data_IF_244447858276
#
_entry.id   IF_244447858276
#
_cell.length_a   1.000
_cell.length_b   1.000
_cell.length_c   1.000
_cell.angle_alpha   90.00
_cell.angle_beta   90.00
_cell.angle_gamma   90.00
#
_symmetry.space_group_name_H-M   'P 1'
#
loop_
_entity.id
_entity.type
_entity.pdbx_description
1 polymer ?
#
# COMPACT_ATOMS: atom_id res chain seq x y z
N UNK A 1 -22.95 6.00 24.88
CA UNK A 1 -22.60 5.36 23.76
C UNK A 1 -21.36 6.29 22.78
N UNK A 2 -21.30 7.60 22.96
CA UNK A 2 -21.02 8.41 22.28
C UNK A 2 -19.71 9.00 22.83
N UNK A 3 -19.02 8.79 23.99
CA UNK A 3 -17.90 9.14 24.19
C UNK A 3 -16.97 7.85 23.71
N UNK A 4 -17.24 6.98 23.25
CA UNK A 4 -16.48 5.81 22.49
C UNK A 4 -15.84 6.14 21.37
N UNK A 5 -17.05 6.11 20.78
CA UNK A 5 -16.81 7.39 19.05
C UNK A 5 -16.16 9.03 19.13
N UNK A 6 -16.09 9.61 20.31
CA UNK A 6 -15.21 10.65 20.26
C UNK A 6 -13.92 10.46 20.29
N UNK A 7 -13.43 9.13 21.12
CA UNK A 7 -12.20 9.09 21.50
C UNK A 7 -11.94 8.28 20.37
N UNK A 8 -12.24 7.18 19.61
CA UNK A 8 -11.91 6.78 18.38
C UNK A 8 -11.80 7.75 16.92
N UNK A 9 -12.00 8.47 17.04
CA UNK A 9 -12.73 9.89 16.48
C UNK A 9 -11.02 10.50 16.39
N UNK A 10 -10.71 10.67 17.91
CA UNK A 10 -9.60 11.99 17.96
C UNK A 10 -8.29 10.70 17.62
N UNK A 11 -8.24 9.31 18.19
CA UNK A 11 -7.68 8.21 17.69
C UNK A 11 -7.07 8.49 16.35
N UNK A 12 -8.20 8.30 15.24
CA UNK A 12 -8.32 7.99 13.80
C UNK A 12 -7.92 9.82 13.52
N UNK A 13 -8.17 10.94 14.14
CA UNK A 13 -7.38 12.13 13.85
C UNK A 13 -6.35 12.28 14.58
N UNK A 14 -5.69 11.66 15.19
CA UNK A 14 -4.27 11.41 15.80
C UNK A 14 -3.39 10.52 15.11
N UNK A 15 -4.27 9.56 13.91
CA UNK A 15 -3.68 9.08 13.15
C UNK A 15 -3.21 9.15 11.93
N UNK A 16 -4.09 10.55 11.43
CA UNK A 16 -4.01 11.26 10.72
C UNK A 16 -2.77 11.93 10.21
N UNK A 17 -2.89 12.48 8.59
CA UNK A 17 -2.03 12.82 8.20
C UNK A 17 -0.60 13.76 8.94
N UNK A 18 -1.17 14.34 9.79
CA UNK A 18 -0.62 15.98 10.57
C UNK A 18 0.40 14.99 11.26
N UNK A 19 -0.11 13.85 12.10
CA UNK A 19 0.86 13.53 13.33
C UNK A 19 1.93 12.18 12.92
N UNK A 20 1.10 11.29 11.84
CA UNK A 20 2.31 10.82 11.26
C UNK A 20 3.23 11.75 10.30
N UNK A 21 2.85 12.45 9.78
CA UNK A 21 3.60 13.61 9.55
C UNK A 21 4.78 14.41 10.84
N UNK A 22 4.31 14.71 11.76
CA UNK A 22 4.79 14.78 13.46
C UNK A 22 5.68 13.43 13.76
N UNK A 23 5.31 12.60 13.39
CA UNK A 23 6.05 11.40 13.80
C UNK A 23 7.07 11.52 12.76
N UNK A 24 7.45 11.06 11.31
CA UNK A 24 8.39 11.41 10.33
C UNK A 24 9.07 12.70 10.78
N UNK A 25 8.51 13.18 11.02
CA UNK A 25 9.94 14.40 11.63
C UNK A 25 10.01 14.60 12.92
N UNK A 26 9.71 13.80 14.00
CA UNK A 26 10.09 13.26 15.69
C UNK A 26 11.10 12.43 15.43
N UNK A 27 10.95 11.35 14.70
CA UNK A 27 11.81 10.42 14.70
C UNK A 27 13.13 10.73 14.18
N UNK A 28 13.06 11.20 12.85
CA UNK A 28 14.42 12.04 12.91
C UNK A 28 15.07 12.78 13.87
N UNK A 29 14.42 13.80 14.24
CA UNK A 29 14.93 14.98 15.78
C UNK A 29 15.70 13.76 16.42
N UNK A 30 14.84 12.91 17.06
CA UNK A 30 15.53 11.92 18.18
C UNK A 30 17.01 10.98 17.19
N UNK A 31 16.78 10.31 15.91
CA UNK A 31 17.79 10.15 15.54
C UNK A 31 19.05 11.30 14.56
N UNK A 32 18.78 12.45 14.30
CA UNK A 32 19.99 13.41 14.67
C UNK A 32 20.77 13.90 15.73
N UNK A 33 19.70 13.46 17.02
CA UNK A 33 20.08 13.93 18.09
C UNK A 33 20.83 13.06 18.56
N UNK A 34 20.85 11.52 18.61
CA UNK A 34 21.97 10.77 18.79
C UNK A 34 22.64 10.51 17.69
N UNK A 35 22.20 10.95 16.49
CA UNK A 35 23.83 11.19 15.54
C UNK A 35 24.92 12.17 15.70
N UNK A 36 24.07 13.23 16.37
CA UNK A 36 24.92 14.61 16.99
C UNK A 36 25.96 14.01 18.03
N UNK A 37 25.32 13.50 19.06
CA UNK A 37 25.73 13.39 20.37
C UNK A 37 26.50 12.20 19.62
N UNK A 38 26.87 11.23 18.37
CA UNK A 38 27.86 9.88 18.42
C UNK A 38 28.90 11.12 17.74
N UNK A 39 28.65 12.08 16.91
CA UNK A 39 29.66 12.30 15.93
C UNK A 39 30.53 13.96 17.02
N UNK A 40 30.09 14.67 17.72
CA UNK A 40 30.64 15.38 19.21
C UNK A 40 29.88 14.95 20.32
N UNK A 41 30.71 14.19 21.20
CA UNK A 41 30.12 13.63 22.86
C UNK A 41 29.78 14.79 23.67
N UNK A 42 30.59 16.11 23.34
CA UNK A 42 30.14 16.86 24.02
C UNK A 42 28.61 17.34 24.13
N UNK A 43 28.19 16.83 23.08
CA UNK A 43 26.64 17.07 23.05
C UNK A 43 25.81 16.16 24.39
N UNK A 44 26.37 15.20 24.72
CA UNK A 44 25.97 14.47 25.57
C UNK A 44 25.74 14.50 27.12
N UNK A 45 25.92 16.14 26.74
CA UNK A 45 26.19 16.76 28.34
C UNK A 45 24.79 17.61 28.49
N UNK A 46 24.05 17.81 27.59
CA UNK A 46 23.38 18.57 27.37
C UNK A 46 21.79 17.78 27.32
N UNK A 47 21.05 18.27 27.98
CA UNK A 47 19.34 17.08 28.46
C UNK A 47 18.90 17.48 27.11
N UNK A 48 18.69 17.96 26.10
CA UNK A 48 18.48 18.07 24.73
C UNK A 48 19.66 18.79 23.57
N UNK A 49 19.99 18.42 22.57
CA UNK A 49 21.22 19.36 21.67
C UNK A 49 20.24 20.33 21.47
N UNK A 50 21.19 21.74 20.95
CA UNK A 50 20.49 23.18 21.04
C UNK A 50 20.14 22.92 19.62
N UNK A 51 18.64 23.55 19.75
CA UNK A 51 17.83 23.57 18.82
C UNK A 51 18.64 24.47 17.35
N UNK A 52 19.40 25.13 17.31
CA UNK A 52 20.14 25.86 16.63
C UNK A 52 21.02 25.01 15.55
N UNK A 53 21.53 23.68 16.19
CA UNK A 53 22.40 22.47 15.77
C UNK A 53 21.37 21.68 14.91
N UNK A 54 20.20 21.65 15.44
CA UNK A 54 19.45 20.76 14.93
C UNK A 54 18.71 21.15 13.53
N UNK A 55 18.38 22.50 13.74
CA UNK A 55 18.08 23.46 12.51
C UNK A 55 18.24 22.94 11.41
N UNK A 56 19.54 22.75 11.04
CA UNK A 56 20.21 22.78 9.94
C UNK A 56 20.08 21.59 9.10
N UNK A 57 20.59 20.46 9.86
CA UNK A 57 19.92 19.00 9.73
C UNK A 57 18.56 18.99 9.01
N UNK A 58 17.62 19.66 10.21
CA UNK A 58 16.38 19.27 10.35
C UNK A 58 15.53 19.58 8.66
N UNK A 59 16.18 21.06 8.30
CA UNK A 59 16.04 21.76 6.94
C UNK A 59 16.50 20.90 5.80
N UNK A 60 17.57 20.67 6.20
CA UNK A 60 18.26 19.94 5.04
C UNK A 60 17.58 18.39 4.79
N UNK A 61 16.63 17.64 5.86
CA UNK A 61 16.27 16.54 6.06
C UNK A 61 14.75 16.77 5.15
N UNK A 62 14.26 17.98 5.33
CA UNK A 62 12.86 18.47 5.13
C UNK A 62 12.97 18.83 3.46
N UNK A 63 14.28 19.36 2.83
CA UNK A 63 14.17 19.76 1.77
C UNK A 63 14.34 18.16 0.69
N UNK A 64 15.13 17.42 1.37
CA UNK A 64 15.16 16.00 1.05
C UNK A 64 14.16 15.19 0.34
N UNK A 65 12.99 15.01 1.55
CA UNK A 65 12.10 14.92 1.66
C UNK A 65 11.20 15.09 1.10
N UNK A 66 10.94 17.03 0.63
CA UNK A 66 10.21 17.38 -0.17
C UNK A 66 10.73 17.24 -1.81
N UNK A 67 11.58 17.38 -1.93
CA UNK A 67 12.30 16.64 -3.04
C UNK A 67 11.81 15.37 -3.66
N UNK A 68 12.38 14.60 -2.56
CA UNK A 68 11.77 13.17 -3.07
C UNK A 68 10.24 12.88 -3.37
N UNK A 69 9.28 13.19 -3.06
CA UNK A 69 8.09 13.43 -2.69
C UNK A 69 7.80 14.41 -4.24
N UNK A 70 7.98 15.40 -4.40
CA UNK A 70 7.59 16.04 -5.72
C UNK A 70 8.33 15.42 -6.94
N UNK A 71 9.62 14.48 -6.68
CA UNK A 71 9.80 13.41 -7.73
C UNK A 71 9.01 12.54 -7.87
N UNK A 72 8.90 11.79 -7.27
CA UNK A 72 7.80 10.84 -6.84
C UNK A 72 6.74 10.89 -7.47
N UNK A 73 5.90 12.31 -7.11
CA UNK A 73 5.02 12.51 -8.05
C UNK A 73 4.77 12.57 -9.70
N UNK A 74 6.07 13.37 -9.86
CA UNK A 74 6.41 13.22 -11.42
C UNK A 74 6.88 12.46 -12.04
N UNK A 75 7.33 11.21 -11.36
CA UNK A 75 7.72 10.33 -11.69
C UNK A 75 6.22 9.43 -12.07
N UNK A 76 5.52 9.38 -11.07
CA UNK A 76 4.44 8.72 -11.20
C UNK A 76 3.00 9.33 -11.92
N UNK A 77 3.05 10.32 -12.06
CA UNK A 77 1.86 11.24 -13.27
C UNK A 77 2.24 10.65 -14.37
N UNK A 78 3.16 9.82 -14.69
CA UNK A 78 3.42 9.57 -16.43
C UNK A 78 2.60 8.20 -16.93
N UNK A 79 2.22 7.53 -15.35
CA UNK A 79 1.34 6.94 -15.67
C UNK A 79 0.07 6.56 -15.88
N UNK A 80 -0.01 6.98 -17.46
CA UNK A 80 -1.30 6.90 -17.76
C UNK A 80 -2.47 5.77 -17.94
N UNK A 81 -2.41 5.18 -17.12
CA UNK A 81 -3.06 3.61 -16.66
C UNK A 81 -3.42 3.18 -14.77
N UNK A 82 -3.05 4.79 -14.02
CA UNK A 82 -2.71 4.20 -12.65
C UNK A 82 -4.73 3.88 -12.14
N UNK A 83 -4.20 3.06 -11.26
CA UNK A 83 -5.50 2.56 -10.69
C UNK A 83 -6.56 1.99 -11.66
N UNK A 84 -6.17 0.20 -11.46
CA UNK A 84 -7.32 -0.16 -12.19
C UNK A 84 -7.39 -1.19 -11.18
N UNK A 85 -8.74 -1.72 -10.81
CA UNK A 85 -9.20 -2.39 -9.30
C UNK A 85 -10.17 -3.63 -10.17
N UNK A 86 -9.73 -4.87 -10.49
CA UNK A 86 -10.36 -5.69 -10.76
C UNK A 86 -11.13 -6.41 -9.83
N UNK A 87 -12.69 -6.20 -9.70
CA UNK A 87 -13.67 -6.48 -8.75
C UNK A 87 -13.93 -7.96 -9.81
N UNK A 88 -14.05 -8.90 -8.67
CA UNK A 88 -14.00 -10.33 -8.75
C UNK A 88 -15.04 -11.28 -7.94
N UNK A 89 -15.97 -11.47 -8.70
CA UNK A 89 -17.08 -12.65 -7.97
C UNK A 89 -16.80 -14.10 -8.83
N UNK A 90 -16.81 -14.86 -7.13
CA UNK A 90 -16.12 -16.61 -7.71
C UNK A 90 -16.98 -17.61 -5.95
N UNK A 91 -17.18 -18.33 -6.61
CA UNK A 91 -17.74 -19.58 -5.50
C UNK A 91 -16.42 -20.51 -4.94
N UNK A 92 -15.31 -20.20 -5.93
CA UNK A 92 -13.91 -21.20 -5.59
C UNK A 92 -13.48 -21.08 -4.85
N UNK A 93 -13.67 -20.15 -4.08
CA UNK A 93 -12.62 -19.93 -2.43
C UNK A 93 -13.62 -19.51 -1.44
N UNK A 94 -15.08 -19.93 -1.76
CA UNK A 94 -15.89 -19.84 -0.12
C UNK A 94 -15.34 -20.17 0.77
N UNK A 95 -14.66 -21.89 0.78
CA UNK A 95 -14.30 -23.16 1.81
C UNK A 95 -12.74 -22.45 1.93
N UNK A 96 -12.24 -21.03 1.92
CA UNK A 96 -10.58 -21.00 1.78
C UNK A 96 -10.78 -20.87 3.70
N UNK A 97 -9.87 -21.43 4.21
CA UNK A 97 -9.79 -21.31 5.60
C UNK A 97 -8.50 -20.35 6.07
N UNK A 98 -8.01 -19.63 5.03
CA UNK A 98 -7.06 -18.56 5.46
C UNK A 98 -7.56 -17.55 6.46
N UNK A 99 -8.85 -17.23 6.23
CA UNK A 99 -9.27 -16.33 7.32
C UNK A 99 -9.39 -16.46 8.46
N UNK A 100 -8.67 -17.63 9.40
CA UNK A 100 -8.40 -18.05 10.34
C UNK A 100 -6.95 -17.51 10.94
N UNK A 101 -5.90 -17.61 9.40
CA UNK A 101 -4.83 -17.34 9.65
C UNK A 101 -4.46 -15.84 9.22
N UNK A 102 -5.63 -15.12 9.23
CA UNK A 102 -5.52 -13.33 8.50
C UNK A 102 -6.17 -12.93 9.95
N UNK A 103 -5.03 -12.10 10.70
CA UNK A 103 -5.41 -10.87 11.89
C UNK A 103 -6.71 -10.61 11.93
N UNK A 104 -7.23 -10.33 10.39
CA UNK A 104 -8.77 -9.75 9.96
C UNK A 104 -9.67 -10.57 9.47
N UNK A 105 -9.24 -11.77 9.56
CA UNK A 105 -10.37 -12.90 9.32
C UNK A 105 -10.88 -13.14 8.29
N UNK A 106 -9.94 -12.10 7.18
CA UNK A 106 -10.26 -11.80 5.28
C UNK A 106 -9.30 -13.76 4.78
N UNK A 107 -10.49 -14.01 4.48
CA UNK A 107 -9.74 -15.04 3.31
C UNK A 107 -9.51 -14.65 1.87
N UNK A 108 -8.89 -15.71 1.11
CA UNK A 108 -8.19 -15.18 -0.04
C UNK A 108 -6.96 -15.79 -0.36
N UNK A 109 -6.39 -16.28 0.54
CA UNK A 109 -4.99 -16.80 0.51
C UNK A 109 -4.66 -18.19 -0.77
N UNK A 110 -5.57 -18.90 -0.64
CA UNK A 110 -5.94 -20.02 -1.61
C UNK A 110 -6.10 -19.24 -3.28
N UNK A 111 -6.43 -17.98 -3.44
CA UNK A 111 -6.48 -17.40 -4.58
C UNK A 111 -5.37 -16.56 -4.53
N UNK A 112 -4.81 -16.40 -3.75
CA UNK A 112 -3.35 -15.69 -4.36
C UNK A 112 -2.49 -16.57 -4.40
N UNK A 113 -2.16 -17.53 -4.06
CA UNK A 113 -1.68 -18.92 -4.22
C UNK A 113 -1.82 -19.30 -5.33
N UNK A 114 -3.37 -19.57 -5.84
CA UNK A 114 -3.37 -20.26 -7.61
C UNK A 114 -2.50 -19.24 -8.35
N UNK A 115 -3.34 -17.85 -7.97
CA UNK A 115 -3.08 -16.79 -9.65
C UNK A 115 -1.23 -16.71 -9.13
N UNK A 116 -0.50 -17.05 -7.98
CA UNK A 116 1.12 -16.74 -7.99
C UNK A 116 1.76 -17.91 -8.90
N UNK A 117 0.49 -19.27 -8.66
CA UNK A 117 1.21 -20.45 -9.36
C UNK A 117 1.14 -20.24 -10.84
N UNK A 118 0.22 -19.58 -11.06
CA UNK A 118 -0.49 -19.13 -12.67
C UNK A 118 0.30 -18.24 -13.00
N UNK A 119 1.12 -17.14 -12.87
CA UNK A 119 2.12 -15.99 -13.09
C UNK A 119 3.14 -16.88 -13.52
N UNK A 120 3.59 -17.45 -12.09
CA UNK A 120 5.09 -17.88 -12.39
C UNK A 120 5.19 -18.83 -13.85
N UNK A 121 3.91 -19.78 -14.30
CA UNK A 121 4.06 -20.96 -15.16
C UNK A 121 4.47 -19.94 -16.31
N UNK A 122 3.89 -18.82 -16.45
CA UNK A 122 3.95 -18.18 -17.83
C UNK A 122 4.89 -16.57 -18.13
N UNK A 123 5.99 -16.45 -17.20
CA UNK A 123 6.95 -16.18 -16.87
C UNK A 123 8.39 -16.75 -17.43
N UNK A 124 9.18 -16.44 -18.39
CA UNK A 124 10.36 -17.11 -19.20
C UNK A 124 11.54 -16.60 -18.35
N UNK A 125 11.13 -15.05 -17.36
CA UNK A 125 12.43 -15.28 -16.64
C UNK A 125 11.92 -15.55 -15.31
N UNK A 126 12.55 -15.75 -14.28
CA UNK A 126 12.58 -16.20 -12.98
C UNK A 126 12.55 -14.82 -12.11
N UNK A 127 11.07 -14.13 -12.72
CA UNK A 127 10.30 -13.26 -11.47
C UNK A 127 10.19 -13.54 -10.21
N UNK A 128 11.32 -13.09 -9.37
CA UNK A 128 11.22 -13.55 -7.99
C UNK A 128 9.58 -13.15 -7.14
N UNK A 129 8.97 -13.88 -6.88
CA UNK A 129 7.61 -13.92 -6.56
C UNK A 129 7.70 -14.47 -4.94
N UNK A 130 6.95 -13.56 -3.72
CA UNK A 130 7.12 -13.23 -2.17
C UNK A 130 6.27 -14.69 -2.62
N UNK A 131 5.94 -15.10 -0.83
CA UNK A 131 4.84 -16.21 -0.23
C UNK A 131 3.63 -14.89 -0.35
N UNK A 132 2.39 -15.38 -0.41
CA UNK A 132 1.50 -14.62 -0.32
C UNK A 132 1.38 -14.70 1.38
N UNK A 133 1.05 -13.36 1.81
CA UNK A 133 0.97 -12.94 3.37
C UNK A 133 -0.33 -11.95 3.22
N UNK A 134 -0.88 -12.25 4.58
CA UNK A 134 -1.80 -11.60 4.94
C UNK A 134 -1.43 -9.96 5.45
N UNK A 135 -2.77 -9.38 4.53
CA UNK A 135 -3.07 -7.74 5.53
C UNK A 135 -4.21 -7.47 5.90
N UNK A 136 -4.51 -5.93 6.00
CA UNK A 136 -5.82 -5.89 6.81
C UNK A 136 -6.69 -6.06 6.39
N UNK A 137 -7.02 -5.82 4.48
CA UNK A 137 -7.87 -6.19 3.65
C UNK A 137 -8.16 -7.10 2.91
N UNK A 138 -6.95 -8.29 3.15
CA UNK A 138 -6.78 -9.58 2.47
C UNK A 138 -5.35 -10.21 2.65
N UNK A 139 -5.29 -10.54 1.00
CA UNK A 139 -4.10 -11.58 0.85
C UNK A 139 -3.05 -10.95 -0.01
N UNK A 140 -1.74 -10.96 -0.15
CA UNK A 140 -1.30 -10.54 -1.47
C UNK A 140 0.20 -11.12 -1.64
N UNK A 141 0.94 -10.95 -2.29
CA UNK A 141 2.14 -11.23 -2.96
C UNK A 141 2.73 -9.71 -3.51
N UNK A 142 4.32 -9.84 -3.41
CA UNK A 142 5.17 -9.41 -4.20
C UNK A 142 5.63 -10.10 -5.45
N UNK A 143 5.80 -9.50 -6.71
CA UNK A 143 6.85 -9.36 -7.69
C UNK A 143 7.74 -8.22 -7.52
N UNK A 144 9.20 -9.15 -7.54
CA UNK A 144 10.61 -8.46 -7.52
C UNK A 144 10.35 -8.06 -5.98
N UNK A 145 10.02 -8.02 -4.97
CA UNK A 145 10.12 -7.93 -3.87
C UNK A 145 11.39 -7.04 -3.51
N UNK A 146 12.98 -7.35 -3.79
CA UNK A 146 13.52 -6.90 -3.19
C UNK A 146 14.20 -6.04 -4.78
N UNK A 147 13.36 -5.90 -5.58
CA UNK A 147 13.83 -5.02 -6.73
C UNK A 147 13.68 -3.44 -5.91
N UNK A 148 13.71 -2.28 -6.95
CA UNK A 148 13.77 -1.15 -6.84
C UNK A 148 12.73 -0.66 -6.61
N UNK A 149 11.81 -1.41 -7.54
CA UNK A 149 10.21 -0.95 -8.22
C UNK A 149 9.54 -2.83 -7.77
N UNK A 150 9.22 -2.48 -6.90
CA UNK A 150 8.53 -4.35 -6.79
C UNK A 150 7.21 -3.82 -7.35
N UNK A 151 6.14 -4.85 -7.44
CA UNK A 151 5.09 -5.22 -7.93
C UNK A 151 4.46 -5.46 -7.22
N UNK A 152 2.98 -4.91 -6.25
CA UNK A 152 2.67 -5.43 -5.24
C UNK A 152 0.88 -6.07 -5.64
N UNK A 153 0.48 -7.28 -5.38
CA UNK A 153 -0.82 -7.91 -6.08
C UNK A 153 -1.58 -8.12 -5.07
N UNK A 154 -2.61 -7.56 -4.49
CA UNK A 154 -3.61 -7.46 -3.34
C UNK A 154 -4.53 -8.35 -4.01
N UNK A 155 -5.42 -9.15 -3.30
CA UNK A 155 -6.17 -9.85 -2.75
C UNK A 155 -7.42 -9.45 -1.84
N UNK A 156 -8.05 -8.33 -1.63
CA UNK A 156 -9.18 -8.18 -0.92
C UNK A 156 -10.03 -8.16 -1.07
N UNK A 157 -10.57 -9.21 -0.07
CA UNK A 157 -11.80 -9.95 0.43
C UNK A 157 -12.89 -8.99 0.66
N UNK A 158 -14.21 -8.78 0.04
CA UNK A 158 -15.18 -7.48 0.10
C UNK A 158 -16.90 -8.01 0.78
N UNK A 159 -16.14 -9.56 1.26
CA UNK A 159 -17.39 -9.97 1.96
C UNK A 159 -18.78 -10.87 0.38
N UNK A 160 -19.30 -11.51 1.01
CA UNK A 160 -20.60 -12.27 0.22
C UNK A 160 -21.52 -11.33 -0.65
N UNK A 161 -22.28 -11.33 -1.28
CA UNK A 161 -23.16 -10.83 -2.09
C UNK A 161 -24.41 -10.57 -1.24
N UNK A 162 -25.39 -9.57 -1.33
CA UNK A 162 -26.58 -10.16 -0.52
C UNK A 162 -27.53 -10.69 -0.64
N UNK A 163 -27.39 -11.31 -2.24
CA UNK A 163 -28.50 -11.84 -3.25
C UNK A 163 -27.89 -13.29 -3.21
N UNK A 164 -26.10 -14.03 -2.68
CA UNK A 164 -26.16 -15.44 -3.15
C UNK A 164 -24.88 -15.15 -1.90
N UNK A 165 -24.92 -16.08 -0.94
CA UNK A 165 -23.56 -16.68 0.33
C UNK A 165 -22.97 -17.92 -0.46
N UNK A 166 -22.98 -18.77 -1.71
CA UNK A 166 -22.01 -19.05 -2.07
C UNK A 166 -21.09 -18.72 -3.24
N UNK A 167 -21.11 -17.62 -3.26
CA UNK A 167 -20.13 -16.73 -3.65
C UNK A 167 -19.36 -16.01 -3.26
N UNK A 168 -18.01 -15.58 -3.26
CA UNK A 168 -17.18 -14.41 -2.37
C UNK A 168 -17.44 -13.19 -3.33
N UNK A 169 -17.10 -11.90 -3.39
CA UNK A 169 -16.50 -10.66 -4.07
C UNK A 169 -14.90 -10.77 -3.22
N UNK A 170 -14.08 -10.33 -4.28
CA UNK A 170 -12.81 -10.22 -4.11
C UNK A 170 -12.57 -8.95 -5.31
N UNK A 171 -11.76 -8.12 -4.46
CA UNK A 171 -10.87 -6.99 -5.81
C UNK A 171 -9.13 -7.30 -5.39
N UNK A 172 -9.20 -7.65 -6.99
CA UNK A 172 -7.77 -7.36 -7.02
C UNK A 172 -7.12 -6.52 -7.56
N UNK A 173 -5.69 -5.71 -7.10
CA UNK A 173 -5.43 -4.10 -7.14
C UNK A 173 -4.20 -4.67 -7.44
N UNK A 174 -3.16 -4.31 -8.82
CA UNK A 174 -1.95 -4.31 -9.03
C UNK A 174 -1.29 -3.06 -8.82
N UNK A 175 -0.48 -2.61 -7.27
CA UNK A 175 0.27 -1.53 -7.57
C UNK A 175 1.22 -1.10 -7.30
N UNK A 176 2.28 -0.04 -7.76
CA UNK A 176 3.65 -0.19 -7.56
C UNK A 176 3.51 0.87 -6.27
N UNK A 177 4.51 -0.09 -5.78
CA UNK A 177 4.59 0.26 -4.37
C UNK A 177 6.08 1.34 -4.09
N UNK A 178 5.94 2.89 -3.93
CA UNK A 178 6.90 3.66 -4.04
C UNK A 178 7.81 2.98 -2.73
N UNK A 179 9.05 3.32 -2.56
CA UNK A 179 10.31 3.52 -1.66
C UNK A 179 9.53 3.72 -0.21
N UNK A 180 9.41 3.30 0.78
CA UNK A 180 9.09 4.44 2.18
C UNK A 180 10.60 5.85 2.19
N UNK A 181 11.71 5.17 2.13
CA UNK A 181 12.98 5.93 2.38
C UNK A 181 13.04 7.02 1.23
N UNK A 182 13.34 8.35 1.67
CA UNK A 182 13.45 9.35 1.05
C UNK A 182 14.37 9.96 -0.15
N UNK A 183 15.47 8.83 -0.06
CA UNK A 183 16.59 8.67 -0.99
C UNK A 183 16.40 7.68 -1.92
N UNK A 184 15.82 6.69 -1.96
CA UNK A 184 15.10 5.75 -2.35
C UNK A 184 14.20 6.30 -3.57
N UNK A 185 13.57 6.74 -3.33
CA UNK A 185 12.17 7.70 -3.57
C UNK A 185 12.78 9.01 -4.71
N UNK A 186 14.18 9.14 -4.44
CA UNK A 186 14.69 10.01 -5.64
C UNK A 186 15.09 9.19 -6.67
N UNK A 187 15.71 7.98 -6.52
CA UNK A 187 16.01 6.72 -7.36
C UNK A 187 14.60 5.87 -8.08
N UNK A 188 13.84 6.04 -7.79
CA UNK A 188 12.86 5.50 -7.99
C UNK A 188 12.43 5.76 -9.88
N UNK A 189 12.11 4.26 -9.57
CA UNK A 189 11.57 4.19 -11.78
C UNK A 189 10.46 2.95 -11.50
N UNK A 190 9.09 3.69 -11.29
CA UNK A 190 8.36 2.15 -11.46
C UNK A 190 8.26 2.06 -12.78
N UNK A 191 7.75 0.41 -13.15
CA UNK A 191 7.89 -0.83 -13.74
C UNK A 191 6.62 -0.77 -14.06
N UNK A 192 6.23 0.75 -14.94
CA UNK A 192 4.55 0.65 -15.30
C UNK A 192 4.28 -0.82 -16.67
N UNK A 193 5.69 -1.01 -17.77
CA UNK A 193 5.39 -2.10 -18.01
C UNK A 193 5.14 -3.51 -17.46
N UNK A 194 5.86 -3.61 -16.42
CA UNK A 194 5.88 -4.79 -15.67
C UNK A 194 4.45 -5.51 -14.94
N UNK A 195 3.93 -3.82 -14.79
CA UNK A 195 2.42 -4.10 -14.20
C UNK A 195 1.59 -4.06 -14.51
N UNK A 196 1.39 -3.51 -15.68
CA UNK A 196 0.66 -3.33 -17.27
C UNK A 196 0.68 -5.32 -17.95
N UNK A 197 1.32 -5.87 -17.56
CA UNK A 197 1.93 -7.61 -17.52
C UNK A 197 1.30 -8.05 -17.11
N UNK A 198 1.10 -7.88 -16.02
CA UNK A 198 0.69 -8.53 -14.54
C UNK A 198 -0.66 -8.05 -14.84
N UNK A 199 -1.50 -6.92 -14.77
CA UNK A 199 -2.52 -6.86 -14.92
C UNK A 199 -3.05 -7.71 -15.90
N UNK A 200 -2.43 -8.13 -17.08
CA UNK A 200 -2.84 -8.60 -18.29
C UNK A 200 -2.47 -10.32 -17.55
N UNK A 201 -1.84 -10.90 -17.05
CA UNK A 201 -1.77 -12.11 -16.63
C UNK A 201 -3.16 -12.67 -15.24
N UNK A 202 -3.49 -11.33 -14.70
CA UNK A 202 -4.74 -11.54 -13.58
C UNK A 202 -5.40 -11.84 -14.46
N UNK A 203 -5.87 -10.68 -15.42
CA UNK A 203 -7.03 -11.09 -16.30
C UNK A 203 -7.35 -12.33 -17.25
N UNK A 204 -6.07 -12.94 -18.03
CA UNK A 204 -5.96 -13.84 -18.42
C UNK A 204 -6.15 -15.30 -17.50
N UNK A 205 -5.66 -15.02 -16.26
CA UNK A 205 -5.71 -16.34 -15.31
C UNK A 205 -7.49 -16.50 -14.77
N UNK A 206 -8.24 -15.39 -14.56
CA UNK A 206 -9.55 -14.64 -14.54
C UNK A 206 -10.21 -15.92 -15.60
N UNK A 207 -10.06 -15.27 -16.73
CA UNK A 207 -10.55 -16.37 -17.98
C UNK A 207 -10.15 -17.32 -18.14
N UNK A 208 -9.08 -18.19 -18.08
CA UNK A 208 -8.70 -19.27 -18.04
C UNK A 208 -10.00 -20.44 -16.87
N UNK A 209 -10.13 -19.18 -15.79
CA UNK A 209 -10.76 -20.13 -14.96
C UNK A 209 -12.22 -19.55 -14.97
N UNK A 210 -12.94 -19.32 -15.92
CA UNK A 210 -14.24 -18.94 -16.05
C UNK A 210 -14.47 -18.47 -14.73
N UNK A 211 -14.00 -16.91 -13.78
CA UNK A 211 -14.42 -16.36 -12.93
C UNK A 211 -14.73 -15.12 -13.52
N UNK A 212 -16.58 -14.78 -12.93
CA UNK A 212 -16.62 -13.60 -13.10
C UNK A 212 -15.86 -12.45 -12.81
N UNK A 213 -15.62 -11.54 -13.80
CA UNK A 213 -14.90 -10.06 -13.66
C UNK A 213 -15.56 -9.19 -13.62
N UNK A 214 -15.17 -7.59 -13.34
CA UNK A 214 -15.53 -6.61 -13.89
C UNK A 214 -13.92 -5.28 -13.87
N UNK A 215 -13.60 -4.88 -14.14
CA UNK A 215 -12.51 -3.80 -14.27
C UNK A 215 -13.11 -2.50 -14.52
N UNK A 216 -12.41 -2.00 -13.09
CA UNK A 216 -12.72 -0.88 -12.87
C UNK A 216 -11.56 0.53 -12.84
N UNK A 217 -12.12 1.77 -13.28
CA UNK A 217 -11.18 2.75 -13.10
C UNK A 217 -11.09 2.97 -11.97
N UNK A 218 -9.63 3.17 -10.35
CA UNK A 218 -9.96 3.74 -10.02
C UNK A 218 -9.44 5.36 -10.29
N UNK A 219 -10.93 6.20 -10.71
CA UNK A 219 -10.62 7.88 -10.45
C UNK A 219 -9.29 7.68 -9.34
N UNK A 220 -8.26 8.11 -9.44
CA UNK A 220 -7.57 9.01 -8.38
C UNK A 220 -8.46 10.12 -7.81
N UNK A 221 -8.66 9.33 -6.36
CA UNK A 221 -9.16 10.18 -5.23
C UNK A 221 -9.08 11.25 -5.01
N UNK A 222 -8.83 12.45 -5.37
CA UNK A 222 -8.75 14.11 -4.98
C UNK A 222 -9.79 13.95 -4.03
N UNK A 223 -8.81 14.16 -2.98
CA UNK A 223 -9.75 14.60 -1.44
C UNK A 223 -10.79 16.22 -1.74
N UNK A 224 -10.73 16.60 -2.97
CA UNK A 224 -12.20 17.12 -3.23
C UNK A 224 -13.01 16.50 -2.33
N UNK A 225 -13.90 16.77 -1.10
CA UNK A 225 -15.01 16.59 -0.49
C UNK A 225 -16.42 16.34 -1.69
N UNK A 226 -16.53 15.12 -2.36
CA UNK A 226 -17.59 15.19 -3.10
C UNK A 226 -19.27 15.72 -2.53
N UNK A 227 -20.05 16.51 -2.91
CA UNK A 227 -21.01 16.88 -2.28
C UNK A 227 -21.47 15.45 -2.41
N UNK A 228 -21.79 15.32 -0.52
CA UNK A 228 -22.89 14.08 -0.70
C UNK A 228 -24.07 14.34 -1.28
N UNK A 229 -24.79 13.20 -1.98
CA UNK A 229 -26.00 12.96 -2.57
C UNK A 229 -27.17 13.35 -1.57
N UNK A 230 -27.71 14.56 -1.93
CA UNK A 230 -28.81 15.18 -0.41
C UNK A 230 -29.76 13.69 0.09
N UNK A 231 -29.83 13.95 1.30
CA UNK A 231 -30.78 13.01 1.75
C UNK A 231 -31.95 12.93 1.53
N UNK A 232 -32.47 10.89 0.62
CA UNK A 232 -33.08 11.10 0.41
C UNK A 232 -33.97 10.46 1.64
N UNK A 233 -35.40 11.55 1.90
CA UNK A 233 -36.67 11.72 2.54
C UNK A 233 -37.30 10.32 2.92
#
# INVERSE_FOLDING_TARGET
MERKQHLQNILLGLLSGPLLAALILLVPMGILTGLSVVLDPSLAMYEFVPEEVLLVPFIVLAVLISAANVRLAVVMSRDTKAGRIIKVRTGRYVDDPSGVQNIHGHRGRAFADELKHFIARREDKAVSLSKPIGEDYGWGFWLREKAFSPVWVAIAHAGSPKDDESVEEYIVAITLEPPILPWRRLRYKPDFALRDEIEQRVTEFLYEKNILFAIEWEEWVDPEPHPQPPPRF
#
